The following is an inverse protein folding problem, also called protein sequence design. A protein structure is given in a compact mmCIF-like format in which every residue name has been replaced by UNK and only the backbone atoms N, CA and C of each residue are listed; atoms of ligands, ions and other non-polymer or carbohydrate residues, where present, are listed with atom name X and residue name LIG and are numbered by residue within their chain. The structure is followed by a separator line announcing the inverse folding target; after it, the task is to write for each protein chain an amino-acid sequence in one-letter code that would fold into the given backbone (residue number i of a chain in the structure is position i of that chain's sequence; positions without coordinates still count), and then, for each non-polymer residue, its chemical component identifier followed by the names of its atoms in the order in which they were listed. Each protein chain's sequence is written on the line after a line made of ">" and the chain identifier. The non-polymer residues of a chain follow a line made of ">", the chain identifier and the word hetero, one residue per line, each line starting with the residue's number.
data_IF_151088154468
#
_entry.id   IF_151088154468
#
_cell.length_a   1.000
_cell.length_b   1.000
_cell.length_c   1.000
_cell.angle_alpha   90.00
_cell.angle_beta   90.00
_cell.angle_gamma   90.00
#
_symmetry.space_group_name_H-M   'P 1'
#
loop_
_entity.id
_entity.type
_entity.pdbx_description
1 polymer ?
#
# COMPACT_ATOMS: atom_id res chain seq x y z
N UNK A 1 8.23 -25.50 -6.54
CA UNK A 1 7.12 -25.03 -5.91
C UNK A 1 6.74 -23.37 -5.65
N UNK A 2 5.93 -22.70 -5.47
CA UNK A 2 5.56 -21.90 -4.58
C UNK A 2 5.49 -22.25 -3.05
N UNK A 3 6.33 -20.94 -2.37
CA UNK A 3 6.29 -21.02 -1.31
C UNK A 3 4.77 -20.87 -0.41
N UNK A 4 4.11 -19.80 -0.91
CA UNK A 4 2.56 -20.22 -0.88
C UNK A 4 1.68 -20.30 -2.13
N UNK A 5 0.13 -20.89 -1.37
CA UNK A 5 -0.59 -21.60 -2.14
C UNK A 5 -2.06 -20.79 -2.78
N UNK A 6 -1.89 -19.63 -1.67
CA UNK A 6 -3.75 -18.56 -2.08
C UNK A 6 -2.78 -17.38 -1.45
N UNK A 7 -3.21 -16.12 -2.72
CA UNK A 7 -3.40 -15.15 -2.37
C UNK A 7 -4.69 -14.26 -1.98
N UNK A 8 -4.53 -13.60 -1.29
CA UNK A 8 -5.73 -12.45 -0.96
C UNK A 8 -5.16 -11.17 -2.04
N UNK A 9 -6.07 -10.87 -2.88
CA UNK A 9 -5.59 -9.18 -3.64
C UNK A 9 -6.60 -8.18 -2.88
N UNK A 10 -5.43 -7.28 -1.91
CA UNK A 10 -6.00 -6.36 -1.69
C UNK A 10 -5.96 -4.77 -2.40
N UNK A 11 -6.36 -5.12 -3.70
CA UNK A 11 -6.43 -4.10 -5.09
C UNK A 11 -7.53 -4.27 -5.51
N UNK A 12 -8.20 -3.39 -6.20
CA UNK A 12 -8.65 -3.34 -7.92
C UNK A 12 -8.34 -3.23 -9.16
N UNK A 13 -8.83 -3.06 -9.88
CA UNK A 13 -8.97 -2.86 -11.29
C UNK A 13 -7.83 -3.92 -12.27
N UNK A 14 -6.94 -2.64 -12.59
CA UNK A 14 -6.09 -3.16 -13.70
C UNK A 14 -5.17 -4.17 -12.68
N UNK A 15 -4.60 -3.71 -11.49
CA UNK A 15 -3.64 -3.94 -10.40
C UNK A 15 -3.91 -5.19 -10.19
N UNK A 16 -4.70 -5.72 -10.01
CA UNK A 16 -5.72 -6.67 -9.23
C UNK A 16 -5.44 -8.11 -10.15
N UNK A 17 -6.05 -7.23 -11.92
CA UNK A 17 -5.78 -8.76 -12.56
C UNK A 17 -4.39 -8.76 -13.54
N UNK A 18 -3.51 -8.03 -12.54
CA UNK A 18 -2.37 -8.60 -13.29
C UNK A 18 -2.08 -9.18 -12.35
N UNK A 19 -1.59 -9.20 -11.07
CA UNK A 19 -1.21 -9.88 -9.34
C UNK A 19 -2.19 -11.11 -9.91
N UNK A 20 -3.46 -11.48 -10.19
CA UNK A 20 -4.41 -12.63 -10.49
C UNK A 20 -3.85 -13.68 -11.69
N UNK A 21 -2.73 -12.43 -12.95
CA UNK A 21 -2.56 -13.40 -13.95
C UNK A 21 -0.87 -13.98 -12.88
N UNK A 22 -0.42 -13.09 -12.73
CA UNK A 22 0.82 -13.72 -11.58
C UNK A 22 1.21 -14.87 -10.77
N UNK A 23 -0.11 -14.53 -9.75
CA UNK A 23 -0.50 -16.07 -9.40
C UNK A 23 -1.06 -16.97 -10.06
N UNK A 24 -1.71 -17.11 -10.94
CA UNK A 24 -2.25 -17.98 -11.64
C UNK A 24 -0.87 -18.57 -12.35
N UNK A 25 0.12 -17.54 -13.14
CA UNK A 25 1.56 -18.66 -14.04
C UNK A 25 2.68 -19.26 -12.82
N UNK A 26 2.05 -18.80 -11.44
CA UNK A 26 2.76 -19.36 -10.54
C UNK A 26 1.93 -20.76 -9.81
N UNK A 27 0.92 -20.83 -10.22
CA UNK A 27 0.07 -22.00 -9.86
C UNK A 27 -0.76 -22.06 -8.39
N UNK A 28 -0.70 -20.62 -7.82
CA UNK A 28 -1.43 -20.10 -7.11
C UNK A 28 -3.22 -19.85 -7.16
N UNK A 29 -3.71 -20.25 -6.19
CA UNK A 29 -4.95 -19.99 -6.05
C UNK A 29 -5.01 -18.37 -5.83
N UNK A 30 -6.28 -17.65 -6.09
CA UNK A 30 -6.42 -15.87 -5.79
C UNK A 30 -7.40 -15.65 -5.50
N UNK A 31 -7.81 -14.56 -4.78
CA UNK A 31 -9.42 -14.44 -4.25
C UNK A 31 -8.67 -13.04 -4.33
N UNK A 32 -9.87 -12.43 -4.96
CA UNK A 32 -10.38 -10.76 -5.27
C UNK A 32 -11.02 -10.21 -4.08
N UNK A 33 -11.02 -9.02 -3.77
CA UNK A 33 -11.82 -8.47 -2.89
C UNK A 33 -12.62 -7.20 -3.79
N UNK A 34 -13.55 -6.93 -3.63
CA UNK A 34 -14.66 -5.60 -4.27
C UNK A 34 -15.42 -4.88 -3.64
N UNK A 35 -15.86 -3.88 -3.56
CA UNK A 35 -16.85 -2.88 -3.07
C UNK A 35 -17.56 -3.46 -3.85
N UNK A 36 -19.17 -3.17 -3.31
CA UNK A 36 -20.35 -3.13 -4.11
C UNK A 36 -20.08 -3.22 -5.50
N UNK A 37 -19.67 -1.54 -6.03
CA UNK A 37 -19.43 -1.03 -7.45
C UNK A 37 -18.59 -1.41 -7.85
N UNK A 38 -17.46 -2.40 -7.33
CA UNK A 38 -16.92 -2.92 -8.28
C UNK A 38 -17.24 -4.80 -8.63
N UNK A 39 -18.50 -5.09 -8.24
CA UNK A 39 -18.71 -6.20 -8.04
C UNK A 39 -18.65 -7.25 -9.41
N UNK A 40 -19.49 -6.19 -10.46
CA UNK A 40 -18.71 -6.35 -12.26
C UNK A 40 -17.53 -6.51 -12.59
N UNK A 41 -16.79 -5.94 -11.94
CA UNK A 41 -15.44 -5.28 -12.43
C UNK A 41 -14.41 -6.70 -13.43
N UNK A 42 -14.04 -6.36 -14.03
CA UNK A 42 -12.83 -7.61 -14.72
C UNK A 42 -12.07 -8.50 -13.65
N UNK A 43 -11.47 -7.67 -12.47
CA UNK A 43 -10.98 -8.44 -12.12
C UNK A 43 -11.14 -9.52 -10.95
N UNK A 44 -12.44 -9.73 -10.83
CA UNK A 44 -13.62 -10.39 -9.64
C UNK A 44 -13.76 -11.24 -10.80
N UNK A 45 -13.40 -11.66 -12.25
CA UNK A 45 -14.05 -12.35 -12.74
C UNK A 45 -12.30 -13.55 -13.14
N UNK A 46 -10.90 -12.68 -12.83
CA UNK A 46 -9.62 -13.00 -13.29
C UNK A 46 -9.16 -13.90 -11.85
N UNK A 47 -9.77 -14.06 -11.07
CA UNK A 47 -9.72 -14.45 -9.72
C UNK A 47 -10.05 -16.01 -9.74
N UNK A 48 -9.37 -16.84 -8.50
CA UNK A 48 -10.29 -18.23 -8.54
C UNK A 48 -11.61 -17.79 -7.61
N UNK A 49 -11.82 -16.69 -6.55
CA UNK A 49 -12.85 -16.54 -5.85
C UNK A 49 -12.84 -14.67 -5.82
N UNK A 50 -14.11 -14.30 -5.96
CA UNK A 50 -14.25 -12.95 -5.02
C UNK A 50 -15.22 -13.18 -3.93
N UNK A 51 -14.57 -11.91 -3.07
CA UNK A 51 -15.62 -12.02 -2.16
C UNK A 51 -15.39 -10.00 -1.79
N UNK A 52 -17.08 -9.92 -1.39
CA UNK A 52 -17.33 -8.47 -0.90
C UNK A 52 -16.69 -8.08 0.06
N UNK A 53 -16.53 -6.57 -0.08
CA UNK A 53 -15.85 -5.67 1.12
C UNK A 53 -16.85 -4.71 1.39
N UNK A 54 -17.11 -3.73 2.46
CA UNK A 54 -18.16 -2.70 2.97
C UNK A 54 -19.54 -3.02 2.62
N UNK A 55 -20.07 -4.39 2.95
CA UNK A 55 -21.41 -4.82 1.98
C UNK A 55 -22.10 -3.60 2.61
N UNK A 56 -22.92 -2.68 3.73
CA UNK A 56 -23.48 -2.02 4.31
C UNK A 56 -24.08 -1.03 3.54
N UNK A 57 -23.71 -0.62 2.33
CA UNK A 57 -23.77 0.29 1.63
C UNK A 57 -23.56 1.96 2.26
N UNK A 58 -23.02 1.86 3.31
CA UNK A 58 -22.88 3.46 4.21
C UNK A 58 -21.17 3.66 3.96
N UNK A 59 -20.23 2.54 3.64
CA UNK A 59 -18.85 3.32 3.16
C UNK A 59 -19.12 4.13 2.01
N UNK A 60 -17.96 4.61 1.66
CA UNK A 60 -16.99 5.02 0.75
C UNK A 60 -16.31 3.78 0.12
N UNK A 61 -16.62 3.21 -1.15
CA UNK A 61 -15.93 2.09 -2.43
C UNK A 61 -14.05 2.50 -1.61
N UNK A 62 -13.89 3.41 -1.77
CA UNK A 62 -12.60 3.53 -1.30
C UNK A 62 -11.92 3.07 0.65
N UNK A 63 -13.21 3.43 1.28
CA UNK A 63 -12.84 3.31 2.55
C UNK A 63 -13.07 1.46 3.20
N UNK A 64 -13.77 0.61 1.81
CA UNK A 64 -13.75 -0.61 1.84
C UNK A 64 -12.36 -1.47 1.57
N UNK A 65 -11.56 -0.69 0.91
CA UNK A 65 -10.32 -0.94 0.36
C UNK A 65 -9.25 -1.00 1.31
N UNK A 66 -9.51 0.06 2.18
CA UNK A 66 -8.20 0.97 3.28
C UNK A 66 -8.89 0.11 4.76
N UNK A 67 -10.25 -0.91 5.04
CA UNK A 67 -10.32 -1.59 6.22
C UNK A 67 -9.19 -2.85 6.14
N UNK A 68 -7.97 -2.51 6.71
CA UNK A 68 -7.08 -3.54 6.99
C UNK A 68 -7.65 -4.74 7.74
N UNK A 69 -8.64 -4.69 8.98
CA UNK A 69 -9.16 -5.73 9.70
C UNK A 69 -10.23 -6.60 8.95
N UNK A 70 -10.84 -5.75 8.01
CA UNK A 70 -12.20 -6.36 7.20
C UNK A 70 -11.13 -7.26 6.22
N UNK A 71 -10.00 -6.62 5.54
CA UNK A 71 -9.35 -7.57 4.58
C UNK A 71 -8.14 -9.13 5.07
N UNK A 72 -8.03 -8.70 6.66
CA UNK A 72 -7.58 -10.15 7.07
C UNK A 72 -8.39 -11.03 7.58
N UNK A 73 -9.24 -10.30 8.21
CA UNK A 73 -11.00 -10.92 8.49
C UNK A 73 -11.12 -12.37 7.24
N UNK A 74 -11.32 -11.58 6.14
CA UNK A 74 -11.76 -12.60 4.95
C UNK A 74 -10.35 -13.41 4.38
N UNK A 75 -9.12 -12.87 4.29
CA UNK A 75 -7.73 -13.75 3.78
C UNK A 75 -7.91 -15.20 5.28
N UNK A 76 -8.37 -15.08 6.30
CA UNK A 76 -8.34 -16.27 7.06
C UNK A 76 -9.71 -16.97 7.03
N UNK A 77 -10.54 -16.55 6.66
CA UNK A 77 -11.94 -17.04 6.13
C UNK A 77 -11.67 -17.89 5.07
N UNK A 78 -10.96 -17.49 3.56
CA UNK A 78 -11.14 -17.79 2.69
C UNK A 78 -9.20 -18.37 2.63
N UNK A 79 -8.81 -18.86 3.66
CA UNK A 79 -7.63 -19.56 3.76
C UNK A 79 -6.20 -19.45 3.05
N UNK A 80 -6.34 -17.81 2.74
CA UNK A 80 -5.37 -17.05 1.83
C UNK A 80 -3.88 -17.29 2.78
N UNK A 81 -2.92 -17.69 2.58
CA UNK A 81 -1.61 -17.96 3.52
C UNK A 81 -0.69 -16.54 2.84
N UNK A 82 -0.93 -15.11 2.07
CA UNK A 82 -0.61 -14.23 1.78
C UNK A 82 -1.51 -13.38 1.45
N UNK A 83 -1.34 -11.66 1.27
CA UNK A 83 -1.90 -10.97 0.87
C UNK A 83 -0.95 -10.32 0.04
N UNK A 84 -1.81 -9.92 -1.15
CA UNK A 84 -0.79 -8.85 -2.35
C UNK A 84 -1.09 -7.74 -2.36
N UNK A 85 -1.27 -6.03 -1.45
CA UNK A 85 -1.54 -5.52 -1.78
C UNK A 85 -1.44 -4.24 -2.51
N UNK A 86 -0.54 -4.76 -4.25
CA UNK A 86 -0.47 -4.04 -5.45
C UNK A 86 0.36 -2.90 -4.82
N UNK A 87 -0.51 -1.68 -5.75
CA UNK A 87 0.15 -0.55 -5.33
C UNK A 87 -1.10 0.70 -4.91
N UNK A 88 -0.46 1.84 -4.00
CA UNK A 88 -2.01 2.81 -3.05
C UNK A 88 -2.35 1.61 -2.51
N UNK A 89 -3.29 2.12 -1.76
CA UNK A 89 -4.09 1.42 -0.89
C UNK A 89 -3.28 1.67 0.29
N UNK A 90 -3.39 0.49 0.43
CA UNK A 90 -2.79 -0.24 2.24
C UNK A 90 -1.26 -1.00 1.81
N UNK A 91 -0.58 -0.38 0.16
CA UNK A 91 0.68 -1.33 0.11
C UNK A 91 1.84 -0.52 0.67
N UNK A 92 1.84 0.54 1.03
CA UNK A 92 2.70 1.43 1.81
C UNK A 92 2.05 1.34 3.45
N UNK A 93 1.46 0.89 3.77
CA UNK A 93 1.17 0.94 5.54
C UNK A 93 1.93 -0.11 5.75
N UNK A 94 2.54 0.18 6.95
CA UNK A 94 3.50 -0.61 7.46
C UNK A 94 2.54 -0.98 8.95
N UNK A 95 1.17 -0.43 9.62
CA UNK A 95 0.38 -1.08 10.57
C UNK A 95 -0.02 -2.43 9.50
N UNK A 96 -1.01 -2.29 8.74
CA UNK A 96 -1.05 -2.98 7.81
C UNK A 96 -0.24 -4.93 7.46
N UNK A 97 1.02 -4.45 7.17
CA UNK A 97 2.00 -5.36 7.31
C UNK A 97 2.25 -6.16 8.56
N UNK A 98 2.16 -4.88 9.57
CA UNK A 98 2.28 -5.56 10.74
C UNK A 98 0.98 -6.83 11.79
N UNK A 99 -0.38 -6.17 11.67
CA UNK A 99 -1.49 -7.14 11.41
C UNK A 99 -1.10 -8.36 10.31
N UNK A 100 -0.94 -8.68 9.38
CA UNK A 100 -0.79 -9.89 8.66
C UNK A 100 0.23 -10.28 9.49
N UNK A 101 1.44 -10.07 9.50
CA UNK A 101 2.26 -11.15 10.39
C UNK A 101 2.30 -11.16 11.97
N UNK A 102 0.93 -10.79 12.23
CA UNK A 102 0.65 -11.04 13.72
C UNK A 102 -0.16 -12.29 13.55
N UNK A 103 -1.03 -12.31 12.21
CA UNK A 103 -1.95 -13.71 11.97
C UNK A 103 -1.41 -14.70 11.35
N UNK A 104 -0.26 -14.22 11.31
CA UNK A 104 0.59 -15.73 10.14
C UNK A 104 0.39 -15.59 8.90
N UNK A 105 0.21 -14.70 7.89
CA UNK A 105 -0.52 -13.95 6.67
C UNK A 105 0.99 -13.35 6.00
N UNK A 106 1.56 -13.71 5.44
CA UNK A 106 2.29 -13.11 4.69
C UNK A 106 2.13 -12.12 3.89
N UNK A 107 3.03 -10.86 3.77
CA UNK A 107 2.72 -9.28 3.70
C UNK A 107 3.55 -9.79 2.11
N UNK A 108 2.94 -9.53 1.29
CA UNK A 108 3.62 -9.56 -0.23
C UNK A 108 4.21 -8.45 -0.45
N UNK A 109 5.41 -7.85 0.29
CA UNK A 109 5.85 -6.40 0.17
C UNK A 109 6.98 -6.50 0.88
N UNK A 110 7.66 -4.87 1.38
CA UNK A 110 8.44 -4.65 2.36
C UNK A 110 8.07 -4.95 3.49
N UNK A 111 8.92 -5.23 4.29
CA UNK A 111 8.90 -5.52 5.95
C UNK A 111 8.57 -4.17 6.50
N UNK A 112 7.63 -4.10 7.59
CA UNK A 112 6.73 -3.21 8.28
C UNK A 112 7.66 -2.36 8.54
N UNK A 113 9.65 -2.29 9.27
CA UNK A 113 10.31 -1.38 9.06
C UNK A 113 10.61 -0.72 8.44
N UNK A 114 11.02 -1.05 7.06
CA UNK A 114 11.13 -0.83 6.13
C UNK A 114 10.23 0.17 5.54
N UNK A 115 8.84 -0.14 5.49
CA UNK A 115 7.53 0.77 5.57
C UNK A 115 8.11 1.84 6.19
N UNK A 116 7.80 1.56 7.47
CA UNK A 116 7.98 2.64 8.88
C UNK A 116 8.91 3.63 7.95
N UNK A 117 10.39 3.24 7.90
CA UNK A 117 11.35 3.47 7.52
C UNK A 117 11.52 5.02 6.17
N UNK A 118 10.83 4.21 5.17
CA UNK A 118 10.71 4.76 3.92
C UNK A 118 9.52 5.85 3.63
N UNK A 119 8.47 5.48 4.19
CA UNK A 119 6.88 5.84 4.25
C UNK A 119 6.95 7.70 4.86
N UNK A 120 8.03 8.00 5.86
CA UNK A 120 8.12 9.33 6.23
C UNK A 120 9.71 9.83 5.16
N UNK A 121 9.30 11.28 4.81
CA UNK A 121 10.07 11.67 3.70
C UNK A 121 11.25 12.08 4.09
N UNK A 122 11.05 12.85 5.01
CA UNK A 122 12.59 13.33 6.02
C UNK A 122 13.43 12.44 6.74
N UNK A 123 12.41 11.40 7.19
CA UNK A 123 13.52 9.92 7.73
C UNK A 123 14.30 9.19 6.78
N UNK A 124 13.44 9.38 5.21
CA UNK A 124 13.79 8.79 4.25
C UNK A 124 15.39 9.19 3.76
N UNK A 125 14.69 10.22 3.47
CA UNK A 125 15.86 11.67 3.28
C UNK A 125 17.22 11.52 3.67
N UNK A 126 17.36 11.88 4.83
CA UNK A 126 18.44 11.63 6.46
C UNK A 126 19.41 10.17 6.13
N UNK A 127 18.07 9.33 6.41
CA UNK A 127 19.11 7.77 5.42
C UNK A 127 19.85 7.76 4.82
N UNK A 128 19.17 8.32 3.43
CA UNK A 128 20.08 8.47 2.21
C UNK A 128 21.22 9.13 2.16
N UNK A 129 21.32 10.53 2.91
CA UNK A 129 22.26 11.20 2.67
C UNK A 129 23.42 10.79 4.24
N UNK A 130 23.08 9.67 5.40
CA UNK A 130 24.14 9.30 5.90
C UNK A 130 24.80 8.24 5.40
N UNK A 131 24.04 7.51 4.11
CA UNK A 131 24.38 6.03 3.42
C UNK A 131 25.37 7.16 2.30
N UNK A 132 25.76 8.57 2.40
CA UNK A 132 26.03 9.09 1.15
C UNK A 132 25.89 9.10 -0.12
N UNK A 133 24.43 8.91 -0.44
CA UNK A 133 23.30 8.89 -1.62
C UNK A 133 23.39 10.48 -1.88
N UNK A 134 23.80 11.38 -2.80
CA UNK A 134 22.92 12.36 -2.90
C UNK A 134 21.71 12.32 -3.35
N UNK A 135 20.88 13.61 -2.50
CA UNK A 135 19.98 14.10 -2.64
C UNK A 135 19.15 15.47 -2.28
N UNK A 136 18.62 15.89 -3.41
CA UNK A 136 18.21 16.91 -4.03
C UNK A 136 17.73 17.87 -2.85
N UNK A 137 18.52 19.27 -2.85
CA UNK A 137 18.05 20.30 -1.75
C UNK A 137 16.93 20.29 -1.18
N UNK A 138 16.71 20.32 -0.17
CA UNK A 138 15.36 20.80 0.97
C UNK A 138 15.30 20.79 1.90
N UNK A 139 14.23 20.79 2.84
CA UNK A 139 14.12 21.14 4.18
C UNK A 139 14.70 19.14 5.40
N UNK A 140 15.49 19.94 6.45
CA UNK A 140 15.58 18.64 7.20
C UNK A 140 14.47 17.81 7.87
N UNK A 141 13.49 18.88 8.26
CA UNK A 141 12.36 18.95 8.86
C UNK A 141 11.08 19.10 8.67
N UNK A 142 9.66 18.80 8.77
CA UNK A 142 8.57 19.07 8.33
C UNK A 142 8.14 20.77 8.11
N UNK A 143 7.96 21.28 8.03
CA UNK A 143 7.62 23.43 7.93
C UNK A 143 6.53 23.33 8.63
N UNK A 144 6.11 24.61 9.91
CA UNK A 144 5.45 24.15 10.43
C UNK A 144 4.79 26.06 9.96
N UNK A 145 5.30 26.08 8.93
CA UNK A 145 4.83 27.82 9.00
C UNK A 145 5.49 28.35 7.34
N UNK A 146 4.56 29.43 6.61
CA UNK A 146 4.77 29.69 5.37
C UNK A 146 5.94 30.70 5.44
N UNK A 147 6.63 31.10 6.92
CA UNK A 147 7.73 31.94 7.20
C UNK A 147 9.00 30.87 6.81
N UNK A 148 9.09 30.14 7.47
CA UNK A 148 9.64 29.20 7.72
C UNK A 148 10.17 28.22 6.14
N UNK A 149 8.85 28.21 5.75
CA UNK A 149 8.99 27.58 3.93
C UNK A 149 9.91 28.62 3.36
N UNK A 150 9.64 30.47 3.12
CA UNK A 150 10.06 31.19 2.42
C UNK A 150 11.47 30.78 2.74
N UNK A 151 11.66 31.31 3.99
CA UNK A 151 13.21 30.94 4.51
C UNK A 151 14.36 30.29 3.72
N UNK A 152 13.64 28.68 4.05
CA UNK A 152 14.51 27.41 3.60
C UNK A 152 14.32 27.35 2.00
N UNK A 153 13.00 27.85 1.59
CA UNK A 153 13.23 28.51 -0.21
C UNK A 153 14.64 29.48 -0.47
N UNK A 154 14.39 30.63 0.35
CA UNK A 154 16.09 31.26 0.06
C UNK A 154 17.18 30.70 -0.32
N UNK A 155 17.09 29.55 0.99
CA UNK A 155 18.93 29.08 0.82
C UNK A 155 18.78 28.22 0.15
N UNK A 156 17.47 27.71 -0.69
CA UNK A 156 17.72 26.77 -1.50
C UNK A 156 17.96 27.21 -2.59
N UNK A 157 17.39 28.07 -3.26
CA UNK A 157 17.42 28.63 -4.36
C UNK A 157 15.98 28.50 -5.06
N UNK A 158 15.33 29.30 -6.06
CA UNK A 158 14.02 29.04 -6.60
C UNK A 158 14.56 28.50 -8.26
N UNK A 159 13.47 27.65 -8.83
CA UNK A 159 12.51 27.17 -7.93
C UNK A 159 12.19 25.76 -7.35
N UNK A 160 11.17 26.59 -5.94
CA UNK A 160 11.28 24.61 -5.26
C UNK A 160 9.73 24.12 -5.30
N UNK A 161 9.51 23.00 -5.02
CA UNK A 161 8.59 21.95 -4.90
C UNK A 161 8.28 21.95 -3.01
N UNK A 162 6.86 22.32 -2.56
CA UNK A 162 6.36 22.15 -1.74
C UNK A 162 5.60 20.75 -1.71
N UNK A 163 5.93 19.97 -1.19
CA UNK A 163 4.96 18.29 -0.89
C UNK A 163 4.49 18.05 0.60
N UNK A 164 3.23 17.77 0.74
CA UNK A 164 2.90 17.10 1.89
C UNK A 164 3.67 16.42 2.77
N UNK A 165 3.85 16.04 4.12
CA UNK A 165 4.46 15.58 5.16
C UNK A 165 3.95 13.70 4.78
N UNK A 166 2.97 13.61 4.79
CA UNK A 166 1.98 12.61 4.61
C UNK A 166 1.44 12.09 3.24
N UNK A 167 1.34 11.49 2.67
CA UNK A 167 0.83 11.13 1.34
C UNK A 167 1.72 10.77 0.01
N UNK A 168 0.64 9.65 -0.39
CA UNK A 168 2.00 9.07 -1.75
C UNK A 168 1.57 9.93 -3.15
N UNK A 169 2.89 9.46 -4.31
CA UNK A 169 2.42 10.22 -5.04
C UNK A 169 3.03 11.47 -5.31
N UNK A 170 3.42 12.63 -4.39
CA UNK A 170 3.66 13.66 -4.95
C UNK A 170 2.56 15.02 -5.03
#
# INVERSE_FOLDING_TARGET
>A
MSLHKRVLIANRGEIAIRIAKAAKALGMESVAVHAPVDALSLHTRMTTQAQAIGQDGSQDAVAAYLDGAALIKIAKEMHCDCIHPGYGFLSENANFATMCAAEDIAFIGPSASALQLFGDKVTARALAQSCGIPVVAGSTAALNSSSEAREIAHGIGYPVMLKAAAGGGG
#
